data_IF_473328870089
#
_entry.id   IF_473328870089
#
_cell.length_a   1.000
_cell.length_b   1.000
_cell.length_c   1.000
_cell.angle_alpha   90.00
_cell.angle_beta   90.00
_cell.angle_gamma   90.00
#
_symmetry.space_group_name_H-M   'P 1'
#
loop_
_entity.id
_entity.type
_entity.pdbx_description
1 polymer ?
#
# COMPACT_ATOMS: atom_id res chain seq x y z
N UNK A 1 18.36 -14.86 -10.16
CA UNK A 1 17.22 -14.56 -9.33
C UNK A 1 18.42 -14.00 -7.94
N UNK A 2 18.80 -12.53 -8.31
CA UNK A 2 19.57 -11.96 -7.35
C UNK A 2 18.84 -12.28 -5.98
N UNK A 3 18.87 -12.98 -4.98
CA UNK A 3 18.52 -12.49 -3.51
C UNK A 3 19.28 -11.68 -2.79
N UNK A 4 18.79 -10.31 -3.17
CA UNK A 4 19.50 -9.25 -2.01
C UNK A 4 19.06 -9.42 -1.20
N UNK A 5 19.50 -10.42 0.18
CA UNK A 5 19.24 -10.66 1.57
C UNK A 5 19.54 -8.77 1.84
N UNK A 6 18.40 -7.90 2.08
CA UNK A 6 18.78 -6.48 2.40
C UNK A 6 18.75 -6.81 4.14
N UNK A 7 19.70 -6.27 4.64
CA UNK A 7 19.53 -6.81 6.02
C UNK A 7 19.42 -5.46 7.08
N UNK A 8 17.93 -5.44 7.67
CA UNK A 8 17.27 -4.96 7.91
C UNK A 8 18.42 -4.56 9.66
N UNK A 9 19.38 -5.77 10.06
CA UNK A 9 19.68 -5.92 11.29
C UNK A 9 20.98 -5.09 11.23
N UNK A 10 21.36 -4.56 10.35
CA UNK A 10 22.30 -3.59 9.65
C UNK A 10 21.50 -1.83 10.44
N UNK A 11 20.08 -2.13 9.82
CA UNK A 11 19.84 -0.29 10.34
C UNK A 11 20.52 0.15 11.57
N UNK A 12 20.40 1.84 11.98
CA UNK A 12 20.28 2.30 13.15
C UNK A 12 19.26 1.82 14.00
N UNK A 13 19.39 2.21 15.60
CA UNK A 13 18.20 1.71 16.27
C UNK A 13 16.93 2.79 15.65
N UNK A 14 15.33 2.08 15.93
CA UNK A 14 14.41 3.00 14.89
C UNK A 14 14.39 4.23 16.03
N UNK A 15 14.50 5.76 16.01
CA UNK A 15 13.98 6.56 15.77
C UNK A 15 13.18 7.58 14.97
N UNK A 16 11.72 7.93 16.14
CA UNK A 16 10.82 8.07 15.02
C UNK A 16 9.76 9.15 15.75
N UNK A 17 9.33 10.10 15.03
CA UNK A 17 8.47 11.19 15.55
C UNK A 17 7.58 11.36 14.65
N UNK A 18 5.85 11.61 14.51
CA UNK A 18 4.90 12.43 13.92
C UNK A 18 5.24 13.35 14.50
N UNK A 19 5.39 14.25 13.18
CA UNK A 19 5.65 15.55 13.03
C UNK A 19 4.65 16.18 12.02
N UNK A 20 4.39 17.66 12.27
CA UNK A 20 3.28 18.32 10.97
C UNK A 20 4.60 19.35 10.30
N UNK A 21 4.62 18.88 9.20
CA UNK A 21 6.00 19.13 8.23
C UNK A 21 5.92 20.17 6.83
N UNK A 22 5.37 21.25 6.75
CA UNK A 22 4.81 21.68 5.39
C UNK A 22 5.85 21.21 4.54
N UNK A 23 4.95 20.86 3.23
CA UNK A 23 5.11 20.14 2.14
C UNK A 23 6.46 20.73 1.26
N UNK A 24 6.83 22.10 1.29
CA UNK A 24 7.93 22.99 0.77
C UNK A 24 9.29 22.40 1.37
N UNK A 25 9.11 22.09 2.71
CA UNK A 25 10.49 21.51 3.33
C UNK A 25 10.75 19.88 2.64
N UNK A 26 9.67 19.14 2.19
CA UNK A 26 9.62 17.64 1.87
C UNK A 26 10.62 17.56 0.55
N UNK A 27 11.75 17.14 0.76
CA UNK A 27 13.00 16.80 -0.47
C UNK A 27 12.72 15.17 -0.70
N UNK A 28 12.20 14.86 -1.99
CA UNK A 28 12.33 13.88 -2.74
C UNK A 28 13.69 13.24 -2.73
N UNK A 29 14.20 12.28 -2.45
CA UNK A 29 15.72 12.16 -3.02
C UNK A 29 15.89 11.32 -4.36
N UNK A 30 16.76 11.84 -5.48
CA UNK A 30 16.33 11.41 -6.88
C UNK A 30 17.37 10.14 -6.76
N UNK A 31 18.37 10.22 -5.97
CA UNK A 31 19.23 9.25 -6.85
C UNK A 31 18.97 7.78 -6.18
N UNK A 32 18.12 7.76 -5.78
CA UNK A 32 17.14 5.99 -5.17
C UNK A 32 16.14 6.27 -5.56
N UNK A 33 15.26 7.01 -5.78
CA UNK A 33 13.97 7.37 -5.91
C UNK A 33 13.28 7.35 -7.20
N UNK A 34 12.15 6.79 -7.71
CA UNK A 34 11.84 7.10 -9.04
C UNK A 34 11.08 7.84 -9.14
N UNK A 35 11.40 8.90 -10.00
CA UNK A 35 10.55 9.78 -10.68
C UNK A 35 8.97 9.83 -10.61
N UNK A 36 8.64 11.31 -10.04
CA UNK A 36 7.28 11.45 -10.04
C UNK A 36 6.58 10.98 -11.07
N UNK A 37 5.38 9.91 -10.95
CA UNK A 37 4.25 9.82 -12.11
C UNK A 37 3.07 10.64 -11.74
N UNK A 38 2.88 11.50 -12.81
CA UNK A 38 1.92 12.50 -12.74
C UNK A 38 0.41 12.01 -12.55
N UNK A 39 1.02 10.83 -13.53
CA UNK A 39 -0.66 9.90 -13.67
C UNK A 39 -0.96 9.48 -12.62
N UNK A 40 -0.29 8.74 -11.65
CA UNK A 40 -0.66 8.03 -10.28
C UNK A 40 -0.85 9.58 -9.63
N UNK A 41 -0.16 10.13 -9.33
CA UNK A 41 -0.97 11.55 -8.75
C UNK A 41 -2.40 12.07 -8.81
N UNK A 42 -2.87 12.14 -10.10
CA UNK A 42 -3.95 12.49 -10.52
C UNK A 42 -4.62 11.21 -10.05
N UNK A 43 -4.43 10.25 -10.33
CA UNK A 43 -5.45 9.23 -9.81
C UNK A 43 -5.46 9.07 -7.93
N UNK A 44 -4.40 9.39 -7.35
CA UNK A 44 -4.45 9.15 -5.70
C UNK A 44 -4.71 11.37 -5.52
N UNK A 45 -5.21 11.75 -6.36
CA UNK A 45 -5.78 13.26 -5.91
C UNK A 45 -7.69 13.15 -6.42
N UNK A 46 -7.69 12.33 -7.18
CA UNK A 46 -8.97 12.51 -7.63
C UNK A 46 -10.33 11.44 -6.46
N UNK A 47 -9.24 10.74 -6.26
CA UNK A 47 -9.95 9.65 -5.11
C UNK A 47 -9.28 9.72 -3.72
N UNK A 48 -8.52 11.10 -3.38
CA UNK A 48 -8.54 11.16 -1.98
C UNK A 48 -8.81 11.58 -1.03
N UNK A 49 -8.61 10.60 -0.06
CA UNK A 49 -9.11 10.46 1.25
C UNK A 49 -8.23 10.64 2.63
N UNK A 50 -8.05 11.03 3.45
CA UNK A 50 -7.17 10.74 4.27
C UNK A 50 -7.72 9.67 5.11
N UNK A 51 -8.74 8.95 5.10
CA UNK A 51 -8.99 7.34 5.91
C UNK A 51 -7.76 6.84 4.67
N UNK A 52 -7.82 6.80 3.99
CA UNK A 52 -6.70 5.58 3.21
C UNK A 52 -5.41 6.37 2.83
N UNK A 53 -4.83 7.57 2.65
CA UNK A 53 -3.88 7.92 2.90
C UNK A 53 -2.92 7.69 3.28
N UNK A 54 -1.86 7.12 3.48
CA UNK A 54 -0.52 6.80 4.12
C UNK A 54 0.07 8.01 4.63
N UNK A 55 0.60 8.22 5.69
CA UNK A 55 1.55 9.11 6.49
C UNK A 55 2.87 8.80 5.30
N UNK A 56 3.76 9.80 4.79
CA UNK A 56 4.75 10.10 4.25
C UNK A 56 5.83 9.53 5.60
N UNK A 57 7.12 8.66 5.51
CA UNK A 57 8.19 8.55 5.54
C UNK A 57 9.38 8.90 5.76
N UNK A 58 9.85 10.08 6.42
CA UNK A 58 10.36 10.99 6.35
C UNK A 58 11.83 10.93 7.15
N UNK A 59 13.53 11.29 6.30
CA UNK A 59 14.62 11.27 6.98
C UNK A 59 14.91 12.65 7.42
N UNK A 60 15.31 12.89 8.49
CA UNK A 60 15.69 13.88 8.81
C UNK A 60 17.18 13.78 9.06
N UNK A 61 17.91 14.53 8.44
CA UNK A 61 19.18 14.56 8.44
C UNK A 61 19.87 15.80 7.66
N UNK A 62 21.54 16.40 8.36
CA UNK A 62 21.15 17.66 7.71
C UNK A 62 20.80 18.86 8.01
N UNK A 63 19.97 18.71 8.75
CA UNK A 63 19.19 20.01 8.81
C UNK A 63 17.92 19.92 7.95
N UNK A 64 17.49 18.96 7.66
CA UNK A 64 16.95 18.48 5.67
C UNK A 64 15.90 17.49 6.30
N UNK A 65 14.51 17.66 5.66
CA UNK A 65 13.75 16.52 5.25
C UNK A 65 13.64 15.77 4.32
N UNK A 66 14.43 14.51 3.96
CA UNK A 66 14.24 13.78 2.94
C UNK A 66 13.05 12.56 3.24
N UNK A 67 11.72 12.59 2.15
CA UNK A 67 11.01 11.72 2.18
C UNK A 67 11.40 10.53 0.96
N UNK A 68 11.60 9.36 2.16
CA UNK A 68 11.35 7.78 0.97
C UNK A 68 10.79 7.02 0.66
N UNK A 69 9.47 7.43 1.56
CA UNK A 69 8.74 7.07 0.75
C UNK A 69 7.31 7.75 0.98
N UNK A 70 5.74 7.78 0.33
CA UNK A 70 4.98 8.71 -0.24
C UNK A 70 5.29 9.65 -0.76
N UNK A 71 5.72 9.96 -1.76
CA UNK A 71 6.29 11.24 -2.44
C UNK A 71 5.21 11.18 -3.39
N UNK A 72 4.39 10.06 -3.85
CA UNK A 72 3.15 10.80 -4.83
C UNK A 72 1.84 11.04 -3.80
N UNK A 73 1.93 10.42 -2.61
CA UNK A 73 0.87 11.66 -1.54
C UNK A 73 0.99 12.42 -1.57
N UNK A 74 2.54 13.05 -1.15
CA UNK A 74 2.42 14.34 -1.15
C UNK A 74 1.80 15.31 -1.83
N UNK A 75 2.79 14.93 -2.97
CA UNK A 75 2.10 15.61 -4.48
C UNK A 75 0.65 15.91 -4.53
N UNK A 76 0.43 14.30 -4.35
CA UNK A 76 -1.61 14.64 -4.87
C UNK A 76 -1.88 15.75 -3.46
N UNK A 77 -1.64 15.50 -2.27
CA UNK A 77 -1.92 16.46 -1.40
C UNK A 77 -1.95 17.78 -1.84
N UNK A 78 -0.73 17.95 -2.25
CA UNK A 78 -0.60 19.47 -2.77
C UNK A 78 -1.51 19.80 -4.09
N UNK A 79 -1.50 19.29 -4.91
CA UNK A 79 -2.56 19.08 -5.99
C UNK A 79 -4.21 19.27 -5.66
N UNK A 80 -4.71 18.32 -4.82
CA UNK A 80 -5.88 18.70 -3.61
C UNK A 80 -6.05 20.23 -3.19
N UNK A 81 -4.83 21.12 -2.66
CA UNK A 81 -4.37 22.09 -2.55
C UNK A 81 -4.32 23.44 -3.51
N UNK A 82 -4.83 22.73 -4.72
CA UNK A 82 -4.40 23.55 -5.72
C UNK A 82 -2.85 24.04 -5.74
N UNK A 83 -1.92 22.88 -5.74
CA UNK A 83 -0.53 23.07 -6.27
C UNK A 83 0.10 24.04 -5.32
N UNK A 84 -0.51 24.28 -4.32
CA UNK A 84 0.23 25.29 -2.77
C UNK A 84 0.55 24.28 -2.15
N UNK A 85 1.60 24.75 -1.22
CA UNK A 85 1.99 24.05 -0.07
C UNK A 85 1.49 23.65 1.19
N UNK A 86 1.27 22.61 1.63
CA UNK A 86 0.47 22.05 2.80
C UNK A 86 0.99 21.08 4.11
N UNK A 87 0.40 21.85 4.86
CA UNK A 87 1.06 21.02 6.39
C UNK A 87 1.04 19.63 6.05
N UNK A 88 1.81 18.89 6.07
CA UNK A 88 1.38 17.24 6.24
C UNK A 88 1.85 16.58 7.75
N UNK A 89 0.89 14.91 8.08
CA UNK A 89 1.59 14.78 8.93
C UNK A 89 2.97 14.04 8.58
N UNK A 90 3.80 13.79 8.85
CA UNK A 90 4.62 12.80 8.44
C UNK A 90 5.22 11.81 9.61
N UNK A 91 5.73 10.68 9.34
CA UNK A 91 6.35 9.94 10.31
C UNK A 91 8.35 10.40 9.94
N UNK A 92 8.30 11.08 11.38
CA UNK A 92 10.15 11.44 10.54
C UNK A 92 10.81 10.46 11.36
N UNK A 93 11.82 9.62 11.03
CA UNK A 93 13.11 9.15 11.37
C UNK A 93 14.51 9.60 11.65
N UNK A 94 14.71 9.49 12.98
CA UNK A 94 16.35 10.02 12.78
C UNK A 94 17.41 8.88 13.03
N UNK A 95 18.58 9.68 12.54
CA UNK A 95 19.52 8.59 12.72
C UNK A 95 19.98 7.44 11.62
N UNK A 96 18.85 7.98 10.46
CA UNK A 96 19.36 7.28 9.10
C UNK A 96 20.28 7.81 8.62
N UNK A 97 21.28 6.82 7.37
CA UNK A 97 22.28 7.64 6.31
C UNK A 97 21.28 7.42 5.18
N UNK A 98 21.79 7.87 4.03
CA UNK A 98 21.28 8.03 2.84
C UNK A 98 21.24 6.29 2.30
N UNK A 99 22.05 6.07 2.64
CA UNK A 99 21.98 4.61 2.09
C UNK A 99 21.39 3.41 2.74
N UNK A 100 20.78 4.05 4.09
CA UNK A 100 19.72 3.54 5.32
C UNK A 100 17.94 3.74 4.50
N UNK A 101 18.41 4.91 4.13
CA UNK A 101 16.92 5.10 3.28
C UNK A 101 16.71 4.40 1.94
N UNK A 102 17.93 4.04 1.42
CA UNK A 102 17.73 3.78 0.05
C UNK A 102 17.31 2.54 0.27
N UNK A 103 17.77 1.70 1.45
CA UNK A 103 17.62 0.33 1.51
C UNK A 103 16.44 -0.01 2.13
N UNK A 104 15.75 0.93 2.81
CA UNK A 104 14.43 0.93 3.14
C UNK A 104 13.01 1.27 2.34
N UNK A 105 13.46 2.45 1.29
CA UNK A 105 12.77 2.69 0.17
C UNK A 105 12.68 1.30 -0.89
N UNK A 106 14.21 0.43 -0.99
CA UNK A 106 14.32 -1.06 -1.66
C UNK A 106 13.47 -2.08 -1.54
N UNK A 107 13.29 -2.03 0.19
CA UNK A 107 12.65 -3.35 0.89
C UNK A 107 10.94 -3.14 0.48
N UNK A 108 10.30 -1.48 0.59
CA UNK A 108 8.97 -1.46 1.19
C UNK A 108 8.38 -1.12 -0.24
N UNK A 109 9.27 -0.92 -1.56
CA UNK A 109 8.73 -0.94 -3.23
C UNK A 109 8.89 -2.39 -3.49
N UNK A 110 9.54 -3.62 -2.76
CA UNK A 110 10.18 -5.19 -2.97
C UNK A 110 8.77 -5.44 -2.47
N UNK A 111 8.54 -5.48 -2.02
CA UNK A 111 7.60 -6.23 -0.45
C UNK A 111 5.83 -5.74 -0.94
N UNK A 112 5.90 -4.84 -1.68
CA UNK A 112 4.25 -4.26 -2.31
C UNK A 112 3.27 -5.53 -2.95
N UNK A 113 2.51 -6.53 -1.95
CA UNK A 113 1.99 -7.52 -3.10
C UNK A 113 0.48 -6.33 -3.29
N UNK A 114 -0.15 -6.87 -4.58
CA UNK A 114 -1.32 -6.16 -4.74
C UNK A 114 -2.21 -7.14 -4.39
N UNK A 115 -3.39 -6.90 -4.01
CA UNK A 115 -4.91 -7.30 -3.70
C UNK A 115 -5.28 -8.32 -4.73
N UNK A 116 -5.49 -9.39 -4.54
CA UNK A 116 -5.88 -10.07 -5.48
C UNK A 116 -7.34 -9.83 -6.18
N UNK A 117 -7.87 -10.25 -7.09
CA UNK A 117 -9.52 -9.90 -7.42
C UNK A 117 -10.23 -10.07 -6.60
N UNK A 118 -9.86 -11.79 -5.56
CA UNK A 118 -10.77 -12.13 -4.94
C UNK A 118 -10.69 -11.61 -3.78
N UNK A 119 -9.61 -11.40 -3.40
CA UNK A 119 -9.37 -10.81 -2.00
C UNK A 119 -10.11 -9.26 -1.77
N UNK A 120 -9.88 -8.34 -2.72
CA UNK A 120 -11.05 -7.19 -3.16
C UNK A 120 -11.99 -7.15 -3.33
N UNK A 121 -12.30 -8.53 -4.00
CA UNK A 121 -14.21 -8.24 -3.99
C UNK A 121 -14.65 -8.86 -2.69
N UNK A 122 -14.52 -9.46 -1.94
CA UNK A 122 -14.45 -9.84 -0.61
C UNK A 122 -14.15 -8.26 0.44
N UNK A 123 -13.66 -7.46 0.12
CA UNK A 123 -13.85 -6.62 0.88
C UNK A 123 -14.62 -5.40 0.28
N UNK A 124 -15.04 -5.52 -0.64
CA UNK A 124 -15.79 -4.75 -1.06
C UNK A 124 -18.07 -4.86 -0.49
N UNK A 125 -17.66 -7.01 -0.71
CA UNK A 125 -18.15 -7.33 -0.24
C UNK A 125 -19.26 -6.90 1.70
N UNK A 126 -17.60 -7.22 2.18
CA UNK A 126 -17.91 -6.74 3.54
C UNK A 126 -18.31 -4.88 3.41
N UNK A 127 -18.05 -4.32 3.02
CA UNK A 127 -17.93 -2.96 2.80
C UNK A 127 -19.87 -2.61 1.85
N UNK A 128 -20.46 -3.43 1.64
CA UNK A 128 -21.96 -3.33 1.03
C UNK A 128 -21.49 -2.41 0.06
N UNK A 129 -20.54 -2.77 -0.73
CA UNK A 129 -20.55 -1.87 -2.00
C UNK A 129 -21.56 -2.31 -2.89
N UNK A 130 -22.14 -0.99 -3.35
CA UNK A 130 -24.08 -1.08 -4.35
C UNK A 130 -23.28 -2.24 -5.54
N UNK A 131 -22.09 -1.76 -6.53
CA UNK A 131 -21.86 -2.63 -7.17
C UNK A 131 -21.79 -3.69 -7.43
N UNK A 132 -21.02 -4.02 -6.12
CA UNK A 132 -20.29 -5.50 -6.07
C UNK A 132 -21.66 -6.32 -5.88
N UNK A 133 -22.70 -5.89 -5.19
CA UNK A 133 -23.85 -6.35 -4.54
C UNK A 133 -24.69 -6.53 -5.57
N UNK A 134 -24.98 -5.73 -6.34
CA UNK A 134 -25.31 -5.89 -7.98
C UNK A 134 -25.00 -7.02 -8.82
N UNK A 135 -23.36 -7.02 -8.88
CA UNK A 135 -22.69 -7.89 -9.48
C UNK A 135 -22.83 -9.16 -9.24
N UNK A 136 -22.77 -9.60 -7.62
CA UNK A 136 -22.27 -10.72 -7.25
C UNK A 136 -24.22 -11.10 -7.52
N UNK A 137 -25.10 -10.25 -6.66
CA UNK A 137 -26.62 -10.94 -7.24
C UNK A 137 -27.29 -11.25 -8.18
N UNK A 138 -26.49 -10.73 -9.48
CA UNK A 138 -26.70 -11.45 -11.29
C UNK A 138 -26.15 -12.47 -11.22
N UNK A 139 -25.03 -12.51 -10.61
CA UNK A 139 -23.94 -13.68 -11.32
C UNK A 139 -24.89 -15.34 -10.54
N UNK A 140 -25.22 -14.54 -9.05
CA UNK A 140 -25.76 -15.79 -7.73
C UNK A 140 -27.18 -16.32 -8.92
N UNK A 141 -27.70 -15.33 -9.36
CA UNK A 141 -28.90 -15.79 -10.43
C UNK A 141 -28.70 -16.30 -11.96
N UNK A 142 -27.59 -16.53 -12.07
CA UNK A 142 -27.38 -16.86 -13.31
C UNK A 142 -26.35 -18.42 -12.80
N UNK A 143 -26.58 -18.65 -11.56
CA UNK A 143 -25.64 -20.04 -11.04
C UNK A 143 -24.23 -20.25 -11.14
N UNK A 144 -24.21 -19.03 -11.53
CA UNK A 144 -22.34 -18.71 -10.60
C UNK A 144 -21.79 -18.34 -9.40
N UNK A 145 -21.71 -19.66 -8.97
CA UNK A 145 -20.80 -19.24 -7.39
C UNK A 145 -19.24 -19.01 -7.34
N UNK A 146 -18.91 -17.74 -6.70
CA UNK A 146 -17.81 -17.47 -6.25
C UNK A 146 -17.21 -17.94 -5.36
N UNK A 147 -16.26 -18.66 -5.78
CA UNK A 147 -14.94 -19.64 -4.85
C UNK A 147 -14.06 -18.65 -4.21
N UNK A 148 -14.84 -18.29 -2.53
CA UNK A 148 -13.44 -17.44 -2.32
C UNK A 148 -12.71 -18.39 -1.66
N UNK A 149 -11.22 -18.36 -2.28
CA UNK A 149 -10.12 -19.05 -1.57
C UNK A 149 -9.51 -18.49 -0.79
N UNK A 150 -9.74 -18.86 0.60
CA UNK A 150 -9.10 -18.53 2.17
C UNK A 150 -7.58 -19.02 1.92
N UNK A 151 -6.54 -17.92 1.93
CA UNK A 151 -5.44 -18.46 2.09
C UNK A 151 -5.06 -17.80 3.47
N UNK A 152 -5.99 -17.80 4.07
CA UNK A 152 -5.52 -17.67 5.47
C UNK A 152 -6.04 -18.85 6.40
N UNK A 153 -5.11 -19.51 7.03
CA UNK A 153 -5.46 -20.40 7.58
C UNK A 153 -6.74 -20.17 8.42
N UNK A 154 -8.26 -20.60 8.05
CA UNK A 154 -9.06 -20.99 8.83
C UNK A 154 -9.09 -21.52 10.16
N UNK A 155 -8.80 -20.89 10.89
CA UNK A 155 -9.38 -21.34 12.39
C UNK A 155 -10.52 -22.36 12.38
N UNK A 156 -10.59 -23.05 12.05
CA UNK A 156 -11.90 -24.09 12.22
C UNK A 156 -12.02 -24.60 13.37
N UNK A 157 -13.35 -23.57 14.00
CA UNK A 157 -13.69 -23.93 15.64
C UNK A 157 -13.51 -25.66 16.49
N UNK A 158 -13.84 -26.40 15.07
CA UNK A 158 -13.92 -27.65 15.49
C UNK A 158 -12.02 -28.87 15.27
N UNK A 159 -11.12 -27.74 15.20
CA UNK A 159 -9.97 -28.24 14.54
C UNK A 159 -9.75 -29.44 13.26
N UNK A 160 -10.60 -29.60 12.35
CA UNK A 160 -9.93 -30.68 11.90
C UNK A 160 -9.16 -29.66 10.27
N UNK A 161 -8.19 -29.75 10.04
CA UNK A 161 -7.51 -29.47 9.24
C UNK A 161 -7.69 -30.44 7.94
N UNK A 162 -9.10 -29.88 6.79
CA UNK A 162 -9.38 -30.35 5.79
C UNK A 162 -8.33 -29.59 4.40
N UNK A 163 -6.89 -30.51 4.10
CA UNK A 163 -6.08 -30.27 3.11
C UNK A 163 -6.79 -30.55 1.67
N UNK A 164 -7.75 -29.57 0.80
CA UNK A 164 -8.05 -29.45 -0.19
C UNK A 164 -7.12 -28.22 -1.06
N UNK A 165 -6.12 -29.15 -1.55
CA UNK A 165 -4.86 -28.26 -2.23
C UNK A 165 -5.58 -28.44 -3.63
N UNK A 166 -6.27 -27.41 -4.23
CA UNK A 166 -6.28 -26.66 -5.15
C UNK A 166 -5.83 -25.63 -6.32
N UNK A 167 -5.23 -26.09 -6.93
CA UNK A 167 -4.32 -24.75 -7.29
C UNK A 167 -4.94 -23.40 -7.88
N UNK A 168 -5.08 -22.49 -7.28
CA UNK A 168 -5.10 -20.43 -7.68
C UNK A 168 -4.96 -20.39 -9.07
N UNK A 169 -5.81 -20.99 -10.21
CA UNK A 169 -6.02 -20.46 -11.85
C UNK A 169 -7.40 -19.82 -11.47
N UNK A 170 -7.45 -18.47 -11.29
CA UNK A 170 -8.85 -17.46 -11.32
C UNK A 170 -9.40 -18.02 -12.57
N UNK A 171 -10.57 -19.03 -12.21
CA UNK A 171 -11.77 -19.86 -13.01
C UNK A 171 -13.10 -19.26 -12.68
N UNK A 172 -13.71 -18.88 -13.28
CA UNK A 172 -15.22 -19.35 -12.77
C UNK A 172 -15.32 -20.73 -13.13
N UNK A 173 -15.96 -21.30 -12.37
CA UNK A 173 -16.76 -22.31 -12.39
C UNK A 173 -17.99 -22.88 -12.95
N UNK A 174 -18.46 -22.39 -13.92
CA UNK A 174 -19.89 -23.17 -14.36
C UNK A 174 -20.67 -23.86 -13.57
N UNK A 175 -21.67 -24.22 -12.85
CA UNK A 175 -21.89 -25.31 -12.21
C UNK A 175 -22.82 -25.73 -13.34
N UNK A 176 -22.90 -26.58 -13.52
CA UNK A 176 -23.91 -27.23 -14.52
C UNK A 176 -25.11 -28.05 -13.75
#
# INVERSE_FOLDING_TARGET
MMNSNLNLSALPECKFAYQMVNSALLIPCIEYQRMLRMEKVSQIAENFSEYIANEPKVSYRDGRFYVFDGQNTVEARRTCNGGKDVTIRCKVFYGLTKEDEATLFAIQTGNATCLTAGERLRANLVAENPDTLYFVGITSNAGVEFAYIDRCNCYHPDGKEEKTAHPCAGGFQLGL
#
